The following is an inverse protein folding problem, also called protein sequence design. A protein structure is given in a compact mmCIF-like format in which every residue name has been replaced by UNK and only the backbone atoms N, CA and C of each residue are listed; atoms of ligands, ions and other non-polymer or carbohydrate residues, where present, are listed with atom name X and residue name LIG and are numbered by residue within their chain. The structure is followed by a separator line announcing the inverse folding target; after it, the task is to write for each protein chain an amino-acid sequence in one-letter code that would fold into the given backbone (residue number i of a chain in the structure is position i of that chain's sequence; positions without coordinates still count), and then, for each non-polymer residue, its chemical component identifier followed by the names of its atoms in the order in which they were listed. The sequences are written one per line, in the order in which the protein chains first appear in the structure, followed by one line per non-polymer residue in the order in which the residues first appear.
data_IF_989327804927
#
_entry.id   IF_989327804927
#
_cell.length_a   1.000
_cell.length_b   1.000
_cell.length_c   1.000
_cell.angle_alpha   90.00
_cell.angle_beta   90.00
_cell.angle_gamma   90.00
#
_symmetry.space_group_name_H-M   'P 1'
#
loop_
_entity.id
_entity.type
_entity.pdbx_description
1 polymer ?
#
# COMPACT_ATOMS: atom_id res chain seq x y z
N UNK A 1 -5.05 0.49 -10.47
CA UNK A 1 -5.38 -0.38 -9.24
C UNK A 1 -5.03 -1.92 -9.93
N UNK A 2 -4.35 -2.45 -8.93
CA UNK A 2 -4.00 -4.22 -9.54
C UNK A 2 -4.21 -5.03 -8.27
N UNK A 3 -4.66 -6.04 -8.83
CA UNK A 3 -4.56 -7.57 -7.67
C UNK A 3 -3.27 -8.21 -7.30
N UNK A 4 -2.91 -8.25 -6.01
CA UNK A 4 -1.54 -8.91 -5.58
C UNK A 4 -1.89 -9.45 -4.31
N UNK A 5 -1.00 -10.51 -3.98
CA UNK A 5 -0.92 -11.65 -3.12
C UNK A 5 0.32 -11.29 -2.19
N UNK A 6 -0.08 -11.41 -0.86
CA UNK A 6 1.01 -10.75 0.24
C UNK A 6 2.08 -11.89 0.32
N UNK A 7 3.10 -11.98 0.18
CA UNK A 7 4.50 -13.02 0.27
C UNK A 7 4.24 -13.73 1.81
N UNK A 8 4.17 -12.56 2.62
CA UNK A 8 3.96 -13.03 3.98
C UNK A 8 3.29 -14.05 4.45
N UNK A 9 1.75 -13.03 3.95
CA UNK A 9 0.63 -13.89 5.02
C UNK A 9 -0.22 -14.54 3.76
N UNK A 10 -0.10 -14.46 2.47
CA UNK A 10 -1.17 -14.66 1.78
C UNK A 10 -2.37 -13.92 1.36
N UNK A 11 -2.82 -13.13 2.50
CA UNK A 11 -4.04 -11.90 2.04
C UNK A 11 -3.85 -11.19 1.14
N UNK A 12 -5.09 -10.52 0.40
CA UNK A 12 -4.76 -9.99 -0.78
C UNK A 12 -4.60 -8.85 -0.68
N UNK A 13 -4.03 -7.70 -1.80
CA UNK A 13 -3.63 -6.58 -1.05
C UNK A 13 -3.87 -5.62 -2.68
N UNK A 14 -3.95 -4.70 -2.86
CA UNK A 14 -4.15 -3.64 -3.93
C UNK A 14 -3.41 -2.97 -4.68
N UNK A 15 -2.01 -3.33 -4.82
CA UNK A 15 -1.09 -3.24 -5.07
C UNK A 15 0.10 -4.46 -4.93
N UNK A 16 1.23 -4.94 -5.93
CA UNK A 16 2.28 -5.73 -5.46
C UNK A 16 3.33 -4.96 -4.80
N UNK A 17 3.07 -3.78 -4.02
CA UNK A 17 4.11 -2.88 -3.37
C UNK A 17 3.22 -1.97 -2.22
N UNK A 18 1.82 -2.51 -2.33
CA UNK A 18 1.42 -2.21 -1.38
C UNK A 18 1.19 -2.90 0.14
N UNK A 19 1.40 -2.12 1.04
CA UNK A 19 1.23 -3.00 2.80
C UNK A 19 0.30 -3.53 2.93
N UNK A 20 0.59 -4.95 3.04
CA UNK A 20 -0.72 -5.92 3.42
C UNK A 20 -0.99 -5.30 5.04
N UNK A 21 -2.59 -5.79 4.87
CA UNK A 21 -3.39 -5.18 6.16
C UNK A 21 -3.56 -6.41 6.57
N UNK A 22 -2.83 -7.55 6.23
CA UNK A 22 -2.85 -8.55 7.21
C UNK A 22 -1.97 -8.73 8.47
N UNK A 23 -0.75 -8.73 7.81
CA UNK A 23 0.70 -9.10 8.67
C UNK A 23 1.77 -7.41 8.40
N UNK A 24 1.00 -6.16 7.98
CA UNK A 24 1.65 -5.43 8.00
C UNK A 24 3.02 -4.95 6.69
N UNK A 25 3.13 -6.20 6.08
CA UNK A 25 4.55 -6.42 5.22
C UNK A 25 4.49 -5.66 4.65
N UNK A 26 5.18 -4.16 3.94
CA UNK A 26 5.43 -3.43 3.49
C UNK A 26 6.68 -3.62 2.10
N UNK A 27 6.64 -4.46 0.67
CA UNK A 27 7.39 -4.62 0.14
C UNK A 27 8.55 -3.41 -0.52
N UNK A 28 7.99 -2.07 -0.53
CA UNK A 28 8.58 -0.92 -0.57
C UNK A 28 9.30 -0.26 0.19
N UNK A 29 9.14 -0.54 1.34
CA UNK A 29 9.78 -0.45 2.78
C UNK A 29 11.07 -0.37 2.46
N UNK A 30 12.33 0.64 2.79
CA UNK A 30 13.73 0.77 2.80
C UNK A 30 14.46 0.48 1.12
N UNK A 31 13.61 0.20 -0.02
CA UNK A 31 13.85 0.09 -1.24
C UNK A 31 14.94 -0.85 -1.39
N UNK A 32 15.63 -1.81 -0.46
CA UNK A 32 16.59 -2.25 -0.76
C UNK A 32 16.65 -3.46 -1.01
N UNK A 33 15.41 -4.35 -0.35
CA UNK A 33 15.32 -5.85 -0.60
C UNK A 33 14.27 -5.88 -2.11
N UNK A 34 15.39 -6.07 -3.08
CA UNK A 34 14.82 -6.10 -4.56
C UNK A 34 14.22 -7.87 -4.71
N UNK A 35 14.94 -8.66 -3.83
CA UNK A 35 14.17 -10.23 -3.91
C UNK A 35 12.63 -10.05 -3.61
N UNK A 36 12.03 -9.79 -2.01
CA UNK A 36 11.12 -8.91 -1.76
C UNK A 36 10.13 -8.75 -2.73
N UNK A 37 10.56 -7.49 -3.34
CA UNK A 37 9.86 -6.83 -3.75
C UNK A 37 9.29 -7.50 -5.73
N UNK A 38 10.40 -8.08 -6.66
CA UNK A 38 10.38 -9.50 -7.52
C UNK A 38 9.32 -10.76 -6.86
N UNK A 39 9.37 -11.01 -5.65
CA UNK A 39 8.01 -12.08 -5.26
C UNK A 39 6.68 -11.35 -5.02
N UNK A 40 6.64 -10.52 -4.32
CA UNK A 40 5.52 -9.31 -4.41
C UNK A 40 5.07 -9.34 -6.00
N UNK A 41 5.88 -8.51 -6.59
CA UNK A 41 4.97 -7.99 -7.93
C UNK A 41 4.90 -9.60 -8.81
N UNK A 42 5.59 -10.60 -8.58
CA UNK A 42 5.36 -12.31 -9.08
C UNK A 42 3.97 -12.44 -8.68
N UNK A 43 3.93 -12.34 -7.72
CA UNK A 43 2.04 -12.56 -6.87
C UNK A 43 1.35 -11.42 -7.14
N UNK A 44 1.14 -11.03 -8.13
CA UNK A 44 0.26 -10.21 -9.02
C UNK A 44 -0.21 -10.43 -10.08
N UNK A 45 -1.41 -9.85 -10.32
CA UNK A 45 -2.64 -9.95 -11.63
C UNK A 45 -1.63 -9.30 -12.88
N UNK A 46 -0.79 -9.46 -12.69
CA UNK A 46 0.40 -8.33 -14.13
C UNK A 46 1.07 -10.63 -14.43
N UNK A 47 0.62 -11.52 -13.63
CA UNK A 47 1.34 -13.18 -14.36
C UNK A 47 0.36 -13.81 -13.77
N UNK A 48 -0.37 -13.65 -13.05
CA UNK A 48 -1.36 -14.60 -12.98
C UNK A 48 -3.01 -13.74 -12.57
N UNK A 49 -3.83 -14.77 -13.14
CA UNK A 49 -5.40 -14.40 -12.67
C UNK A 49 -6.03 -14.35 -11.36
N UNK A 50 -7.08 -13.36 -11.07
CA UNK A 50 -7.54 -13.71 -9.77
C UNK A 50 -7.85 -14.74 -9.14
N UNK A 51 -8.35 -15.48 -9.61
CA UNK A 51 -8.64 -17.13 -9.43
C UNK A 51 -6.95 -17.99 -8.53
N UNK A 52 -6.19 -17.62 -9.92
CA UNK A 52 -4.70 -18.01 -8.85
C UNK A 52 -4.20 -17.55 -8.39
N UNK A 53 -3.73 -16.54 -7.88
CA UNK A 53 -3.96 -15.65 -6.94
C UNK A 53 -4.52 -15.61 -5.75
N UNK A 54 -5.95 -16.18 -6.07
CA UNK A 54 -6.31 -16.51 -4.52
C UNK A 54 -5.94 -17.81 -3.77
N UNK A 55 -5.88 -19.07 -4.71
CA UNK A 55 -5.18 -20.20 -4.79
C UNK A 55 -4.06 -20.32 -4.21
N UNK A 56 -2.66 -19.22 -4.52
CA UNK A 56 -1.42 -18.94 -4.26
C UNK A 56 -1.77 -18.60 -2.25
N UNK A 57 -3.10 -17.43 -2.48
CA UNK A 57 -2.58 -16.96 -1.38
C UNK A 57 -3.29 -17.66 -0.15
N UNK A 58 -3.99 -18.81 -0.52
CA UNK A 58 -4.58 -20.03 0.32
C UNK A 58 -3.03 -20.66 1.13
N UNK A 59 -2.62 -21.00 0.03
CA UNK A 59 -1.17 -21.84 0.05
C UNK A 59 -0.34 -21.47 0.74
N UNK A 60 0.03 -19.68 0.53
CA UNK A 60 0.76 -19.37 1.47
C UNK A 60 0.46 -18.92 3.14
N UNK A 61 -0.90 -18.67 2.87
CA UNK A 61 -1.39 -18.86 4.47
C UNK A 61 -1.90 -20.34 5.09
N UNK A 62 -1.68 -21.23 4.49
CA UNK A 62 -1.29 -22.55 4.96
C UNK A 62 -0.05 -22.80 5.34
N UNK A 63 1.02 -22.00 5.02
CA UNK A 63 2.17 -22.64 4.82
C UNK A 63 2.98 -23.44 3.63
N UNK A 64 1.74 -23.82 2.91
CA UNK A 64 2.24 -24.43 1.96
C UNK A 64 3.49 -23.97 0.61
N UNK A 65 4.42 -24.47 0.36
CA UNK A 65 5.32 -23.97 0.06
C UNK A 65 4.53 -23.74 -1.63
N UNK A 66 5.18 -22.29 -1.74
CA UNK A 66 4.78 -21.94 -3.74
C UNK A 66 5.95 -21.88 -4.48
N UNK A 67 5.97 -22.51 -5.17
CA UNK A 67 7.14 -22.93 -6.41
C UNK A 67 7.14 -21.49 -7.17
N UNK A 68 8.85 -20.78 -7.00
CA UNK A 68 8.63 -19.41 -7.67
C UNK A 68 9.57 -19.84 -8.92
N UNK A 69 9.18 -19.51 -10.02
CA UNK A 69 10.12 -19.29 -11.12
C UNK A 69 11.78 -18.70 -10.82
N UNK A 70 12.78 -19.37 -10.78
CA UNK A 70 14.04 -18.70 -10.22
C UNK A 70 14.14 -17.63 -11.38
N UNK A 71 14.59 -18.54 -12.82
CA UNK A 71 14.65 -17.34 -13.80
C UNK A 71 14.07 -16.14 -13.96
N UNK A 72 12.54 -16.28 -13.53
CA UNK A 72 11.50 -14.93 -13.96
C UNK A 72 11.90 -13.95 -12.60
N UNK A 73 12.26 -14.32 -11.51
CA UNK A 73 12.51 -13.83 -9.92
C UNK A 73 13.48 -13.00 -10.58
N UNK A 74 14.97 -13.89 -11.26
CA UNK A 74 16.12 -12.91 -11.44
C UNK A 74 16.26 -11.82 -12.47
N UNK A 75 15.13 -12.00 -13.40
CA UNK A 75 14.73 -10.93 -14.70
C UNK A 75 13.60 -9.82 -13.91
N UNK A 76 13.02 -10.50 -13.58
CA UNK A 76 12.40 -9.46 -12.45
C UNK A 76 12.95 -8.35 -11.41
N UNK A 77 13.93 -8.77 -10.63
CA UNK A 77 14.90 -8.34 -10.07
C UNK A 77 15.76 -7.18 -10.78
N UNK A 78 16.10 -7.65 -11.85
CA UNK A 78 16.95 -7.27 -12.59
C UNK A 78 16.46 -6.00 -13.25
N UNK A 79 15.16 -5.95 -13.95
CA UNK A 79 13.84 -4.87 -14.14
C UNK A 79 13.40 -3.91 -13.20
N UNK A 80 13.64 -4.38 -11.38
CA UNK A 80 13.70 -3.83 -10.43
C UNK A 80 15.12 -2.45 -10.59
N UNK A 81 15.78 -3.04 -10.46
CA UNK A 81 17.06 -2.28 -10.31
C UNK A 81 17.41 -1.27 -11.23
N UNK A 82 16.92 -1.31 -12.92
CA UNK A 82 16.89 -0.36 -13.91
C UNK A 82 15.52 0.41 -13.60
N UNK A 83 14.62 0.10 -13.17
CA UNK A 83 13.51 1.09 -12.72
C UNK A 83 14.39 2.42 -11.73
N UNK A 84 14.50 3.93 -12.31
CA UNK A 84 14.79 4.95 -12.29
C UNK A 84 14.02 5.92 -11.08
N UNK A 85 12.62 5.19 -10.81
CA UNK A 85 11.94 6.21 -10.26
C UNK A 85 11.50 4.97 -8.34
N UNK A 86 11.93 5.53 -8.08
CA UNK A 86 11.13 4.57 -6.28
C UNK A 86 9.71 4.17 -6.29
N UNK A 87 9.71 2.97 -6.38
CA UNK A 87 8.59 2.42 -5.54
C UNK A 87 8.33 2.81 -4.28
N UNK A 88 8.07 3.95 -4.42
CA UNK A 88 6.95 4.55 -3.24
C UNK A 88 5.43 3.76 -3.04
N UNK A 89 5.47 2.80 -2.19
CA UNK A 89 4.33 2.98 -1.41
C UNK A 89 3.56 4.33 -0.97
N UNK A 90 2.10 4.31 -1.95
CA UNK A 90 1.09 5.12 -1.32
C UNK A 90 1.08 5.09 -0.29
N UNK A 91 1.55 5.53 1.17
CA UNK A 91 0.99 5.15 2.07
C UNK A 91 -0.70 6.36 2.04
N UNK A 92 -1.84 5.82 1.80
CA UNK A 92 -2.78 6.40 1.56
C UNK A 92 -2.87 8.09 2.43
N UNK A 93 -2.83 9.28 1.81
CA UNK A 93 -2.27 10.45 2.74
C UNK A 93 -3.87 10.90 3.08
N UNK A 94 -4.96 9.94 3.12
CA UNK A 94 -6.13 10.38 3.29
C UNK A 94 -6.54 10.72 4.42
N UNK A 95 -6.40 10.72 5.79
CA UNK A 95 -6.86 10.95 7.00
C UNK A 95 -6.49 12.26 8.11
N UNK A 96 -5.09 12.59 7.41
CA UNK A 96 -4.89 13.91 7.80
C UNK A 96 -5.12 15.47 7.79
N UNK A 97 -4.93 15.22 6.72
CA UNK A 97 -5.21 16.63 5.88
C UNK A 97 -6.74 17.49 6.12
N UNK A 98 -7.40 16.57 5.37
CA UNK A 98 -8.61 16.53 5.60
C UNK A 98 -9.58 16.93 6.96
N UNK A 99 -9.00 16.39 8.14
CA UNK A 99 -9.65 16.40 9.28
C UNK A 99 -8.67 17.41 10.07
N UNK A 100 -7.47 18.23 9.44
CA UNK A 100 -7.00 19.47 10.39
C UNK A 100 -7.45 20.53 9.48
N UNK A 101 -7.99 20.61 7.98
CA UNK A 101 -8.88 21.65 7.70
C UNK A 101 -10.20 22.02 7.93
N UNK A 102 -10.47 20.69 8.24
CA UNK A 102 -12.03 20.91 8.75
C UNK A 102 -12.31 21.40 10.04
N UNK A 103 -11.00 21.13 11.01
CA UNK A 103 -11.12 21.54 12.19
C UNK A 103 -10.74 23.11 12.60
N UNK A 104 -9.95 24.02 11.34
CA UNK A 104 -9.20 24.77 11.30
C UNK A 104 -10.70 25.63 10.36
N UNK A 105 -11.18 25.33 9.88
CA UNK A 105 -12.30 26.38 9.64
C UNK A 105 -13.25 26.47 10.47
N UNK A 106 -13.74 25.40 11.47
CA UNK A 106 -15.08 24.95 12.37
C UNK A 106 -14.13 26.77 13.68
N UNK A 107 -13.24 26.22 13.81
CA UNK A 107 -12.41 27.07 14.79
C UNK A 107 -12.44 28.86 13.99
N UNK A 108 -11.74 29.11 13.04
CA UNK A 108 -12.12 30.27 12.32
C UNK A 108 -13.86 30.94 12.30
N UNK A 109 -14.86 30.05 12.09
CA UNK A 109 -15.98 30.14 12.24
C UNK A 109 -16.34 30.45 13.55
N UNK A 110 -16.31 29.57 14.58
CA UNK A 110 -16.58 30.05 15.85
C UNK A 110 -15.79 31.41 16.17
N UNK A 111 -14.68 31.38 16.02
CA UNK A 111 -13.69 32.69 16.43
C UNK A 111 -14.60 33.97 16.02
N UNK A 112 -15.53 33.45 14.81
CA UNK A 112 -15.93 34.81 13.65
C UNK A 112 -17.29 35.38 14.23
N UNK A 113 -17.78 34.12 15.07
CA UNK A 113 -19.17 34.26 15.54
C UNK A 113 -18.93 34.97 17.29
N UNK A 114 -17.64 34.61 17.98
CA UNK A 114 -17.55 35.22 18.97
C UNK A 114 -17.58 36.35 19.25
N UNK A 115 -16.23 37.29 17.75
CA UNK A 115 -16.11 38.62 18.02
C UNK A 115 -17.09 39.16 16.96
N UNK A 116 -18.00 39.01 16.53
CA UNK A 116 -19.75 39.24 16.13
C UNK A 116 -20.20 39.51 16.98
N UNK A 117 -20.83 38.64 17.92
CA UNK A 117 -21.35 38.62 19.12
C UNK A 117 -20.72 39.53 20.27
N UNK A 118 -19.48 39.52 20.15
CA UNK A 118 -18.70 40.71 21.52
C UNK A 118 -19.12 41.85 20.55
N UNK A 119 -19.01 42.54 19.24
CA UNK A 119 -19.73 43.50 19.15
C UNK A 119 -20.65 43.96 19.00
N UNK A 120 -21.92 42.94 18.98
CA UNK A 120 -23.38 43.54 19.29
C UNK A 120 -23.59 43.76 20.20
N UNK A 121 -22.88 43.76 21.53
CA UNK A 121 -23.23 43.72 22.98
C UNK A 121 -23.18 44.68 23.66
N UNK A 122 -22.05 45.54 22.72
CA UNK A 122 -21.51 46.96 23.15
C UNK A 122 -21.94 48.17 22.14
#
# INVERSE_FOLDING_TARGET
MGLAVCVGCGETKEGAFDVCDGCGLDPARGGTDRMLQARSLWLSERFFSERELVELGRKLSTGEPVAYDTGQLSRLVDELKTQKLPVISQASPGCSIVTWSLLGMLLALAAGLAYLYGTWKH
#
